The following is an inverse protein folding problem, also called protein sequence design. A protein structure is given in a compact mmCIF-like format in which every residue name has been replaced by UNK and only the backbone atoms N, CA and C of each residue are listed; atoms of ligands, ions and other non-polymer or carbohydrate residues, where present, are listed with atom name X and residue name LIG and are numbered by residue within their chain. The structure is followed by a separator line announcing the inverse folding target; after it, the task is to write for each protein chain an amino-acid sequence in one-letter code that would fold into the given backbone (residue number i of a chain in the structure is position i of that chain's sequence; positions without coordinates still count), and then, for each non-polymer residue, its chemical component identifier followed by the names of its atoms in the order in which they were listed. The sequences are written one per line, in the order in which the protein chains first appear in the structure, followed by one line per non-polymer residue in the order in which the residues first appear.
data_IF_896330906453
#
_entry.id   IF_896330906453
#
_cell.length_a   1.000
_cell.length_b   1.000
_cell.length_c   1.000
_cell.angle_alpha   90.00
_cell.angle_beta   90.00
_cell.angle_gamma   90.00
#
_symmetry.space_group_name_H-M   'P 1'
#
loop_
_entity.id
_entity.type
_entity.pdbx_description
1 polymer ?
#
# COMPACT_ATOMS: atom_id res chain seq x y z
N UNK A 1 -21.48 -61.50 45.75
CA UNK A 1 -20.29 -60.55 45.40
C UNK A 1 -19.51 -60.77 44.65
N UNK A 2 -19.10 -61.78 43.93
CA UNK A 2 -18.23 -62.03 42.97
C UNK A 2 -18.88 -62.23 41.13
N UNK A 3 -20.12 -62.22 41.21
CA UNK A 3 -20.93 -62.20 39.93
C UNK A 3 -21.01 -60.39 39.49
N UNK A 4 -21.38 -59.61 40.92
CA UNK A 4 -21.82 -58.35 40.28
C UNK A 4 -20.04 -57.68 40.01
N UNK A 5 -18.70 -58.06 40.54
CA UNK A 5 -17.51 -58.26 40.25
C UNK A 5 -17.66 -58.38 38.83
N UNK A 6 -17.45 -59.14 38.46
CA UNK A 6 -17.17 -59.71 37.19
C UNK A 6 -18.11 -58.92 36.42
N UNK A 7 -19.01 -58.65 36.31
CA UNK A 7 -19.86 -58.02 35.70
C UNK A 7 -19.20 -56.35 35.33
N UNK A 8 -19.27 -55.81 36.32
CA UNK A 8 -18.89 -54.09 36.52
C UNK A 8 -17.25 -54.66 35.43
N UNK A 9 -16.39 -55.48 35.93
CA UNK A 9 -15.60 -55.75 34.88
C UNK A 9 -15.11 -55.71 33.46
N UNK A 10 -16.41 -56.63 32.70
CA UNK A 10 -16.93 -56.87 31.69
C UNK A 10 -16.95 -55.41 31.00
N UNK A 11 -18.12 -55.10 31.48
CA UNK A 11 -18.67 -53.51 31.47
C UNK A 11 -17.32 -52.33 31.29
N UNK A 12 -16.86 -52.51 31.92
CA UNK A 12 -15.91 -51.50 32.13
C UNK A 12 -14.45 -51.81 30.55
N UNK A 13 -14.36 -52.92 30.21
CA UNK A 13 -13.29 -53.85 29.43
C UNK A 13 -14.37 -52.95 28.07
N UNK A 14 -15.62 -53.44 27.62
CA UNK A 14 -16.32 -52.80 26.75
C UNK A 14 -16.58 -51.57 26.70
N UNK A 15 -16.57 -50.48 27.57
CA UNK A 15 -16.69 -49.12 27.63
C UNK A 15 -15.37 -48.76 27.20
N UNK A 16 -14.10 -49.19 27.76
CA UNK A 16 -12.92 -48.64 27.59
C UNK A 16 -12.68 -48.84 26.12
N UNK A 17 -13.22 -50.43 25.33
CA UNK A 17 -13.15 -50.47 24.01
C UNK A 17 -13.97 -49.68 23.26
N UNK A 18 -14.93 -49.30 23.59
CA UNK A 18 -15.91 -48.15 22.40
C UNK A 18 -15.45 -46.82 22.87
N UNK A 19 -14.56 -46.40 23.86
CA UNK A 19 -13.73 -44.76 23.66
C UNK A 19 -12.67 -45.76 22.97
N UNK A 20 -12.29 -46.72 22.91
CA UNK A 20 -10.74 -46.30 22.06
C UNK A 20 -11.25 -46.28 20.47
N UNK A 21 -12.14 -46.94 20.08
CA UNK A 21 -13.16 -47.11 18.77
C UNK A 21 -13.62 -45.49 18.22
N UNK A 22 -14.29 -44.80 19.15
CA UNK A 22 -14.65 -43.75 18.81
C UNK A 22 -13.70 -42.63 18.64
N UNK A 23 -12.69 -43.12 19.47
CA UNK A 23 -11.51 -41.84 18.97
C UNK A 23 -10.60 -42.11 18.15
N UNK A 24 -10.49 -43.57 17.35
CA UNK A 24 -9.78 -43.66 16.37
C UNK A 24 -10.37 -43.52 15.26
N UNK A 25 -11.90 -43.38 14.97
CA UNK A 25 -12.29 -43.19 14.06
C UNK A 25 -12.75 -41.95 14.00
N UNK A 26 -12.67 -40.72 15.18
CA UNK A 26 -12.01 -39.49 14.88
C UNK A 26 -11.13 -38.70 14.28
N UNK A 27 -9.76 -39.40 14.86
CA UNK A 27 -8.62 -39.07 14.28
C UNK A 27 -8.79 -39.45 12.94
N UNK A 28 -9.04 -40.64 12.29
CA UNK A 28 -8.99 -41.15 10.74
C UNK A 28 -10.01 -39.87 10.07
N UNK A 29 -11.56 -39.48 10.30
CA UNK A 29 -12.16 -38.23 9.81
C UNK A 29 -11.08 -37.04 9.85
N UNK A 30 -10.25 -36.81 10.90
CA UNK A 30 -9.66 -35.34 10.38
C UNK A 30 -8.22 -35.78 9.90
N UNK A 31 -8.17 -37.06 9.57
CA UNK A 31 -6.54 -37.07 8.60
C UNK A 31 -7.20 -36.90 7.18
N UNK A 32 -8.55 -37.41 6.96
CA UNK A 32 -9.49 -37.58 6.17
C UNK A 32 -9.74 -35.71 5.28
N UNK A 33 -10.01 -35.10 6.25
CA UNK A 33 -10.05 -33.41 6.52
C UNK A 33 -8.39 -33.19 5.89
N UNK A 34 -7.58 -33.06 6.77
CA UNK A 34 -6.17 -33.03 6.44
C UNK A 34 -6.11 -33.19 5.13
N UNK A 35 -5.92 -34.31 4.24
CA UNK A 35 -5.73 -34.60 3.25
C UNK A 35 -6.27 -34.03 2.23
N UNK A 36 -8.12 -33.81 2.39
CA UNK A 36 -8.98 -33.08 1.27
C UNK A 36 -7.51 -31.45 1.12
N UNK A 37 -8.03 -30.75 2.39
CA UNK A 37 -7.42 -29.42 2.54
C UNK A 37 -5.93 -29.41 1.84
N UNK A 38 -4.82 -30.63 1.77
CA UNK A 38 -3.77 -30.98 0.97
C UNK A 38 -4.03 -30.49 -0.03
N UNK A 39 -5.22 -31.14 -0.20
CA UNK A 39 -5.07 -31.58 -1.83
C UNK A 39 -5.86 -29.69 -2.94
N UNK A 40 -6.81 -29.24 -1.87
CA UNK A 40 -7.16 -28.15 -2.47
C UNK A 40 -6.24 -26.92 -2.67
N UNK A 41 -5.30 -27.35 -1.64
CA UNK A 41 -4.05 -25.97 -1.42
C UNK A 41 -3.27 -26.50 -2.54
N UNK A 42 -2.67 -27.49 -2.91
CA UNK A 42 -1.83 -28.04 -4.03
C UNK A 42 -2.34 -27.17 -5.20
N UNK A 43 -4.22 -27.78 -5.53
CA UNK A 43 -4.89 -27.03 -6.24
C UNK A 43 -4.61 -25.43 -6.83
N UNK A 44 -4.90 -24.95 -5.25
CA UNK A 44 -4.74 -23.55 -5.49
C UNK A 44 -3.38 -23.09 -5.64
N UNK A 45 -2.15 -23.51 -5.56
CA UNK A 45 -0.41 -23.23 -5.87
C UNK A 45 -0.18 -23.29 -7.34
N UNK A 46 -1.27 -24.47 -7.91
CA UNK A 46 -1.23 -24.62 -9.30
C UNK A 46 -1.72 -23.35 -10.12
N UNK A 47 -2.93 -23.31 -10.23
CA UNK A 47 -3.66 -21.73 -10.71
C UNK A 47 -3.08 -20.47 -10.34
N UNK A 48 -2.26 -21.09 -9.22
CA UNK A 48 -1.90 -18.98 -8.79
C UNK A 48 -0.36 -19.30 -9.40
N UNK A 49 0.25 -20.50 -9.31
CA UNK A 49 1.59 -20.43 -10.87
C UNK A 49 1.00 -20.21 -12.32
N UNK A 50 -0.15 -21.09 -12.79
CA UNK A 50 -0.23 -20.54 -13.99
C UNK A 50 -0.45 -18.78 -14.18
N UNK A 51 -1.49 -18.85 -13.55
CA UNK A 51 -1.95 -17.04 -12.91
C UNK A 51 -0.83 -16.10 -13.39
N UNK A 52 0.20 -16.65 -12.45
CA UNK A 52 1.77 -15.63 -12.42
C UNK A 52 2.41 -15.76 -14.06
N UNK A 53 2.38 -17.56 -14.34
CA UNK A 53 2.89 -17.44 -15.84
C UNK A 53 2.10 -16.35 -17.05
N UNK A 54 1.13 -16.42 -16.99
CA UNK A 54 0.01 -15.65 -17.62
C UNK A 54 0.38 -14.19 -17.34
N UNK A 55 0.59 -13.47 -16.42
CA UNK A 55 0.54 -12.14 -16.03
C UNK A 55 1.89 -11.85 -16.81
N UNK A 56 3.16 -12.64 -16.37
CA UNK A 56 4.08 -12.89 -17.19
C UNK A 56 4.76 -12.34 -18.40
N UNK A 57 4.30 -13.18 -18.36
CA UNK A 57 3.55 -13.09 -20.53
C UNK A 57 2.47 -12.03 -21.20
N UNK A 58 1.69 -11.94 -20.63
CA UNK A 58 1.21 -10.16 -20.90
C UNK A 58 1.80 -9.23 -20.49
N UNK A 59 2.55 -8.63 -19.51
CA UNK A 59 3.82 -7.76 -18.94
C UNK A 59 4.55 -8.02 -20.15
N UNK A 60 5.42 -9.13 -20.56
CA UNK A 60 6.36 -8.88 -21.73
C UNK A 60 5.71 -8.31 -23.07
N UNK A 61 4.91 -8.96 -23.35
CA UNK A 61 4.02 -8.23 -24.23
C UNK A 61 4.09 -6.89 -24.41
N UNK A 62 3.49 -6.46 -23.35
CA UNK A 62 3.19 -4.91 -23.22
C UNK A 62 4.60 -4.12 -23.09
N UNK A 63 5.68 -4.52 -22.04
CA UNK A 63 6.54 -3.79 -22.44
C UNK A 63 7.49 -3.97 -23.82
N UNK A 64 7.49 -5.16 -24.54
CA UNK A 64 7.93 -4.94 -25.94
C UNK A 64 7.46 -4.14 -27.20
N UNK A 65 5.96 -4.21 -26.73
CA UNK A 65 4.88 -2.86 -27.61
C UNK A 65 5.33 -1.61 -26.83
N UNK A 66 5.43 -0.85 -25.58
CA UNK A 66 6.46 0.10 -25.08
C UNK A 66 8.07 0.32 -25.54
N UNK A 67 8.32 -0.51 -25.54
CA UNK A 67 10.06 -0.79 -26.19
C UNK A 67 9.93 -0.30 -27.85
N UNK A 68 9.32 -0.88 -28.01
CA UNK A 68 8.99 -0.56 -29.96
C UNK A 68 8.09 0.85 -29.94
N UNK A 69 7.27 1.15 -29.58
CA UNK A 69 6.79 2.53 -29.35
C UNK A 69 7.80 3.87 -29.33
N UNK A 70 8.56 3.04 -28.42
CA UNK A 70 9.70 4.52 -27.57
C UNK A 70 10.96 4.12 -28.68
N UNK A 71 11.07 3.36 -29.61
CA UNK A 71 12.48 3.44 -30.64
C UNK A 71 11.64 4.38 -31.79
N UNK A 72 10.31 4.26 -32.02
CA UNK A 72 9.78 4.98 -33.24
C UNK A 72 9.65 6.32 -33.01
N UNK A 73 9.42 6.49 -31.62
CA UNK A 73 9.02 8.07 -31.19
C UNK A 73 10.87 8.58 -31.27
N UNK A 74 11.74 8.15 -30.71
CA UNK A 74 13.13 8.50 -31.24
C UNK A 74 13.54 8.80 -32.90
N UNK A 75 12.64 7.91 -33.48
CA UNK A 75 13.34 7.97 -34.71
C UNK A 75 12.51 8.84 -34.90
N UNK A 76 11.27 9.13 -35.02
CA UNK A 76 10.22 10.42 -35.68
C UNK A 76 10.89 11.87 -34.80
N UNK A 77 11.78 11.55 -33.66
CA UNK A 77 12.33 13.05 -33.57
C UNK A 77 13.01 13.10 -34.04
N UNK A 78 14.30 12.16 -34.03
CA UNK A 78 14.97 12.76 -35.24
C UNK A 78 15.08 12.85 -36.64
N UNK A 79 13.85 12.58 -37.23
CA UNK A 79 13.04 12.69 -38.54
C UNK A 79 13.20 14.40 -38.13
N UNK A 80 12.62 14.53 -37.07
CA UNK A 80 11.73 15.85 -36.90
C UNK A 80 12.93 16.92 -36.80
N UNK A 81 13.79 16.63 -36.48
CA UNK A 81 15.11 17.59 -35.71
C UNK A 81 15.80 17.89 -37.48
N UNK A 82 15.84 16.29 -38.03
CA UNK A 82 16.52 16.71 -39.44
C UNK A 82 15.68 17.58 -40.68
N UNK A 83 14.51 17.77 -40.28
CA UNK A 83 13.17 18.46 -40.59
C UNK A 83 13.49 19.60 -40.63
N UNK A 84 13.41 20.18 -39.50
CA UNK A 84 13.68 21.50 -38.85
C UNK A 84 15.06 21.83 -39.49
N UNK A 85 16.01 21.32 -39.12
CA UNK A 85 17.27 21.74 -39.44
C UNK A 85 17.36 22.09 -41.44
N UNK A 86 17.15 21.08 -42.25
CA UNK A 86 16.51 21.63 -43.63
C UNK A 86 15.82 22.52 -43.33
N UNK A 87 14.91 22.99 -42.92
CA UNK A 87 13.94 24.60 -43.39
C UNK A 87 14.85 25.89 -42.55
N UNK A 88 15.48 25.41 -41.46
CA UNK A 88 16.30 26.39 -40.80
C UNK A 88 17.78 26.37 -42.14
N UNK A 89 18.04 25.95 -42.67
CA UNK A 89 18.78 26.31 -43.75
C UNK A 89 18.42 26.79 -45.13
N UNK A 90 17.21 25.82 -45.90
CA UNK A 90 16.78 26.32 -46.46
C UNK A 90 16.36 28.22 -46.51
N UNK A 91 15.71 28.67 -45.16
CA UNK A 91 15.48 30.22 -44.58
C UNK A 91 16.59 30.71 -44.48
N UNK A 92 17.83 30.09 -43.95
CA UNK A 92 18.99 30.62 -44.41
C UNK A 92 19.52 31.14 -45.87
N UNK A 93 19.04 29.99 -46.75
CA UNK A 93 19.40 30.20 -48.14
C UNK A 93 18.54 31.25 -48.88
N UNK A 94 17.09 31.63 -48.29
CA UNK A 94 15.77 32.15 -48.91
C UNK A 94 16.41 33.98 -48.19
N UNK A 95 16.99 33.86 -47.30
CA UNK A 95 17.47 35.10 -46.69
C UNK A 95 18.35 35.88 -47.45
N UNK A 96 19.50 35.04 -47.68
CA UNK A 96 20.92 35.30 -48.69
C UNK A 96 20.74 36.70 -50.03
N UNK A 97 18.72 36.09 -50.35
CA UNK A 97 18.45 37.14 -51.67
C UNK A 97 17.51 37.63 -51.01
N UNK A 98 17.13 38.31 -49.83
CA UNK A 98 16.07 39.84 -49.33
C UNK A 98 17.06 40.60 -48.28
N UNK A 99 18.22 40.60 -48.18
CA UNK A 99 19.20 41.52 -47.11
C UNK A 99 20.46 42.55 -48.20
N UNK A 100 19.39 43.17 -48.80
CA UNK A 100 20.19 44.47 -49.13
C UNK A 100 19.27 45.94 -48.97
N UNK A 101 18.70 45.78 -48.60
CA UNK A 101 17.40 47.00 -48.31
C UNK A 101 16.98 46.48 -47.14
N UNK A 102 17.91 47.21 -45.76
CA UNK A 102 17.26 48.16 -44.45
C UNK A 102 18.68 48.25 -43.85
N UNK A 103 19.30 48.65 -43.58
CA UNK A 103 19.75 49.49 -42.41
C UNK A 103 19.29 50.91 -41.53
N UNK A 104 18.73 50.54 -40.89
CA UNK A 104 18.81 51.59 -39.66
C UNK A 104 18.14 51.13 -38.31
N UNK A 105 18.78 51.27 -37.46
CA UNK A 105 18.20 51.63 -35.78
C UNK A 105 17.79 49.58 -35.00
N UNK A 106 18.17 49.74 -34.28
CA UNK A 106 18.94 50.24 -32.79
C UNK A 106 19.33 49.14 -31.63
N UNK A 107 20.18 48.46 -31.09
CA UNK A 107 20.46 48.07 -29.86
C UNK A 107 19.44 47.35 -28.98
N UNK A 108 20.09 46.28 -28.28
CA UNK A 108 20.17 45.71 -27.11
C UNK A 108 20.11 44.34 -27.39
N UNK A 109 20.88 44.13 -26.72
CA UNK A 109 21.65 42.82 -25.16
C UNK A 109 21.44 41.48 -25.06
N UNK A 110 22.56 41.02 -25.25
CA UNK A 110 22.88 39.80 -24.43
C UNK A 110 22.01 39.54 -23.28
N UNK A 111 22.15 38.03 -22.77
CA UNK A 111 23.44 37.08 -22.37
C UNK A 111 22.79 35.98 -22.48
N UNK A 112 23.52 35.12 -22.88
CA UNK A 112 24.41 33.83 -22.35
C UNK A 112 23.82 32.44 -22.21
N UNK A 113 24.26 31.27 -22.51
CA UNK A 113 23.73 29.84 -22.03
C UNK A 113 24.50 29.60 -20.86
N UNK A 114 23.50 28.24 -20.21
CA UNK A 114 24.66 27.36 -19.85
C UNK A 114 23.55 26.06 -19.04
N UNK A 115 23.09 25.01 -19.14
CA UNK A 115 23.48 23.41 -19.37
C UNK A 115 24.75 23.38 -18.02
N UNK A 116 24.44 22.10 -17.30
CA UNK A 116 23.94 20.73 -17.72
C UNK A 116 23.44 20.06 -16.63
N UNK A 117 22.94 18.77 -16.67
CA UNK A 117 22.80 17.39 -16.05
C UNK A 117 23.44 17.27 -14.56
N UNK A 118 22.56 16.84 -13.27
CA UNK A 118 22.52 15.39 -13.17
C UNK A 118 23.63 14.50 -12.49
N UNK A 119 23.17 14.18 -11.27
CA UNK A 119 22.78 12.82 -10.52
C UNK A 119 23.64 12.23 -9.39
N UNK A 120 22.61 11.68 -8.60
CA UNK A 120 23.07 10.57 -7.73
C UNK A 120 21.74 10.59 -6.72
N UNK A 121 21.33 9.49 -6.70
CA UNK A 121 21.32 8.06 -6.56
C UNK A 121 20.97 7.63 -4.76
N UNK A 122 19.86 7.44 -4.03
CA UNK A 122 19.85 6.61 -3.24
C UNK A 122 18.88 5.30 -3.39
N UNK A 123 18.93 4.66 -3.29
CA UNK A 123 17.92 3.26 -3.32
C UNK A 123 16.89 3.39 -2.35
N UNK A 124 15.17 3.18 -2.11
CA UNK A 124 14.46 2.75 -1.31
C UNK A 124 13.53 1.61 -1.94
N UNK A 125 13.41 0.87 -1.73
CA UNK A 125 12.96 -0.56 -1.69
C UNK A 125 11.35 -0.18 -1.89
N UNK A 126 10.98 0.36 -3.18
CA UNK A 126 9.56 0.78 -3.47
C UNK A 126 8.28 -0.73 -3.10
N UNK A 127 7.52 -0.23 -2.09
CA UNK A 127 6.38 -1.17 -2.01
C UNK A 127 5.89 -0.75 -3.14
N UNK A 128 5.00 -1.83 -4.53
CA UNK A 128 4.77 -1.28 -5.38
C UNK A 128 3.25 -0.85 -4.89
N UNK A 129 3.21 0.24 -5.28
CA UNK A 129 1.70 0.95 -4.55
C UNK A 129 0.80 0.97 -6.05
N UNK A 130 -0.31 0.19 -6.27
CA UNK A 130 -1.25 1.09 -7.82
C UNK A 130 -1.50 1.84 -7.81
N UNK A 131 -0.37 2.78 -7.75
CA UNK A 131 -0.68 4.55 -8.57
C UNK A 131 -1.17 3.77 -9.52
N UNK A 132 -2.23 4.04 -10.25
CA UNK A 132 -3.13 3.68 -12.00
C UNK A 132 -4.17 3.58 -12.03
N UNK A 133 -5.28 4.15 -10.97
CA UNK A 133 -7.00 4.30 -10.85
C UNK A 133 -7.07 5.32 -9.72
N UNK A 134 -7.06 7.07 -10.29
CA UNK A 134 -7.57 7.73 -9.14
C UNK A 134 -9.43 7.49 -9.47
N UNK A 135 -10.11 7.17 -8.40
CA UNK A 135 -11.26 7.02 -8.78
C UNK A 135 -12.01 8.35 -9.38
N UNK A 136 -12.64 8.35 -10.07
CA UNK A 136 -13.85 9.72 -10.32
C UNK A 136 -14.66 10.27 -9.12
N UNK A 137 -13.78 10.77 -8.37
CA UNK A 137 -14.02 11.39 -7.13
C UNK A 137 -14.23 13.04 -7.97
N UNK A 138 -15.30 13.17 -8.94
CA UNK A 138 -15.86 14.43 -8.85
C UNK A 138 -17.44 14.41 -9.22
N UNK A 139 -18.24 15.18 -8.79
CA UNK A 139 -19.63 14.68 -9.04
C UNK A 139 -20.24 14.63 -10.37
N UNK A 140 -19.59 13.71 -11.34
CA UNK A 140 -20.18 13.47 -13.01
C UNK A 140 -20.74 12.44 -12.75
N UNK A 141 -21.98 12.17 -12.43
CA UNK A 141 -22.86 11.12 -13.33
C UNK A 141 -21.92 10.30 -14.09
N UNK A 142 -21.97 9.00 -14.10
CA UNK A 142 -20.91 8.75 -14.87
C UNK A 142 -21.49 8.53 -16.37
N UNK A 143 -20.74 8.88 -17.25
CA UNK A 143 -21.60 9.26 -19.01
C UNK A 143 -21.77 7.61 -19.38
N UNK A 144 -22.04 6.37 -18.82
CA UNK A 144 -22.40 5.34 -19.35
C UNK A 144 -23.84 5.25 -18.91
N UNK A 145 -24.52 6.31 -19.45
CA UNK A 145 -26.09 6.17 -19.36
C UNK A 145 -26.51 5.52 -21.09
N UNK A 146 -25.51 5.10 -21.66
CA UNK A 146 -26.21 4.85 -23.01
C UNK A 146 -26.37 3.30 -22.83
N UNK A 147 -27.88 2.98 -23.16
CA UNK A 147 -28.84 1.45 -23.35
C UNK A 147 -28.36 0.30 -22.39
N UNK A 148 -29.53 1.14 -21.88
CA UNK A 148 -30.38 -0.14 -20.70
C UNK A 148 -31.03 -0.83 -21.44
N UNK A 149 -31.29 -2.24 -21.10
CA UNK A 149 -31.84 -3.68 -22.25
C UNK A 149 -33.00 -3.84 -21.74
N UNK A 150 -32.50 -4.44 -20.66
CA UNK A 150 -33.72 -5.12 -20.00
C UNK A 150 -33.99 -4.83 -18.55
N UNK A 151 -35.48 -4.49 -17.85
CA UNK A 151 -35.61 -4.07 -16.72
C UNK A 151 -36.18 -5.21 -15.78
N UNK A 152 -36.33 -5.94 -15.21
CA UNK A 152 -36.78 -7.06 -14.54
C UNK A 152 -37.18 -6.49 -13.41
N UNK A 153 -38.37 -7.14 -12.17
CA UNK A 153 -38.54 -6.60 -11.11
C UNK A 153 -39.24 -7.96 -10.77
N UNK A 154 -38.52 -8.49 -9.70
CA UNK A 154 -38.85 -9.61 -9.06
C UNK A 154 -40.16 -9.56 -7.96
N UNK A 155 -40.22 -10.66 -7.43
CA UNK A 155 -41.72 -10.69 -6.73
C UNK A 155 -41.22 -10.33 -5.91
N UNK A 156 -39.92 -9.99 -4.70
CA UNK A 156 -39.82 -8.94 -3.76
C UNK A 156 -38.98 -7.71 -3.44
N UNK A 157 -39.94 -7.48 -5.23
CA UNK A 157 -40.08 -5.97 -4.71
C UNK A 157 -38.56 -5.07 -5.67
N UNK A 158 -37.55 -6.00 -5.63
CA UNK A 158 -36.23 -5.85 -6.23
C UNK A 158 -36.25 -5.23 -7.91
N UNK A 159 -35.23 -4.58 -7.85
CA UNK A 159 -34.94 -4.37 -9.37
C UNK A 159 -33.94 -4.65 -9.88
N UNK A 160 -33.66 -5.40 -11.02
CA UNK A 160 -32.64 -5.70 -12.01
C UNK A 160 -32.59 -5.09 -12.86
N UNK A 161 -31.26 -4.21 -13.45
CA UNK A 161 -31.52 -3.85 -14.62
C UNK A 161 -29.79 -4.09 -15.45
N UNK A 162 -30.51 -5.03 -16.75
CA UNK A 162 -29.17 -5.68 -17.27
C UNK A 162 -28.46 -4.63 -18.58
N UNK A 163 -27.12 -4.74 -18.37
CA UNK A 163 -26.53 -3.47 -19.12
C UNK A 163 -25.62 -4.55 -20.43
N UNK A 164 -25.81 -3.70 -22.30
CA UNK A 164 -25.61 -4.35 -23.09
C UNK A 164 -23.89 -5.11 -22.74
N UNK A 165 -23.07 -4.28 -21.96
CA UNK A 165 -21.59 -5.00 -21.35
C UNK A 165 -22.09 -6.37 -20.60
N UNK A 166 -23.42 -6.38 -20.09
CA UNK A 166 -23.10 -8.04 -19.07
C UNK A 166 -23.37 -7.40 -18.01
N UNK A 167 -23.10 -6.39 -17.61
CA UNK A 167 -22.95 -5.36 -16.37
C UNK A 167 -24.42 -5.19 -15.57
N UNK A 168 -24.75 -5.83 -14.70
CA UNK A 168 -25.83 -6.00 -13.46
C UNK A 168 -26.28 -5.21 -12.51
N UNK A 169 -27.39 -4.40 -12.66
CA UNK A 169 -27.37 -3.30 -11.45
C UNK A 169 -28.85 -4.02 -10.87
N UNK A 170 -28.35 -4.16 -9.46
CA UNK A 170 -29.82 -4.65 -8.73
C UNK A 170 -30.18 -3.72 -7.56
N UNK A 171 -31.53 -3.17 -7.61
CA UNK A 171 -31.68 -1.73 -6.39
C UNK A 171 -32.92 -2.54 -5.68
N UNK A 172 -32.32 -2.30 -4.02
CA UNK A 172 -33.73 -2.99 -3.16
C UNK A 172 -34.94 -2.42 -3.35
N UNK A 173 -35.99 -2.87 -2.75
CA UNK A 173 -37.33 -3.04 -2.63
C UNK A 173 -37.51 -1.56 -2.60
N UNK A 174 -37.22 -1.18 -1.15
CA UNK A 174 -36.78 0.51 -0.31
C UNK A 174 -35.61 1.15 -0.95
N UNK A 175 -35.24 0.88 -2.43
CA UNK A 175 -34.30 2.14 -2.89
C UNK A 175 -32.84 2.02 -1.71
N UNK A 176 -32.86 1.90 -1.22
CA UNK A 176 -31.76 2.26 0.10
C UNK A 176 -30.38 1.68 -0.36
N UNK A 177 -30.51 0.81 -1.22
CA UNK A 177 -28.94 -0.21 -1.12
C UNK A 177 -29.23 -0.69 -2.82
N UNK A 178 -27.89 -0.10 -3.05
CA UNK A 178 -27.78 -0.57 -4.58
C UNK A 178 -26.38 -1.45 -5.00
N UNK A 179 -26.72 -2.69 -5.75
CA UNK A 179 -25.39 -3.27 -6.05
C UNK A 179 -25.09 -3.07 -7.54
N UNK A 180 -24.01 -3.07 -8.32
CA UNK A 180 -23.72 -2.93 -9.34
C UNK A 180 -22.50 -4.15 -9.53
N UNK A 181 -22.74 -5.20 -10.28
CA UNK A 181 -22.01 -5.97 -10.41
C UNK A 181 -21.31 -5.75 -12.16
N UNK A 182 -20.14 -5.60 -12.51
CA UNK A 182 -19.27 -5.22 -13.54
C UNK A 182 -19.20 -6.41 -14.25
N UNK A 183 -19.06 -6.11 -15.61
CA UNK A 183 -18.63 -7.42 -16.73
C UNK A 183 -17.19 -8.16 -16.34
N UNK A 184 -16.22 -6.99 -15.70
CA UNK A 184 -14.98 -7.75 -15.27
C UNK A 184 -14.70 -7.72 -13.80
N UNK A 185 -16.24 -8.66 -13.48
CA UNK A 185 -16.08 -8.97 -11.97
C UNK A 185 -15.87 -7.98 -10.55
N UNK A 186 -16.03 -6.99 -11.02
CA UNK A 186 -16.12 -5.96 -9.72
C UNK A 186 -17.08 -5.80 -9.48
N UNK A 187 -17.26 -5.31 -7.86
CA UNK A 187 -18.45 -4.73 -7.64
C UNK A 187 -18.71 -3.75 -6.55
N UNK A 188 -19.71 -3.04 -6.63
CA UNK A 188 -19.90 -1.85 -6.23
C UNK A 188 -21.52 -1.61 -5.90
N UNK A 189 -21.27 -1.68 -4.22
CA UNK A 189 -22.30 -1.47 -3.46
C UNK A 189 -22.27 -0.17 -2.59
N UNK A 190 -23.90 0.51 -2.89
CA UNK A 190 -24.20 1.91 -1.92
C UNK A 190 -25.28 1.28 -1.26
N UNK A 191 -24.79 1.42 0.59
CA UNK A 191 -25.61 1.29 1.16
C UNK A 191 -26.48 2.16 2.05
N UNK A 192 -27.37 1.76 2.73
CA UNK A 192 -28.40 2.88 3.33
C UNK A 192 -27.60 4.27 4.01
N UNK A 193 -26.55 3.97 4.87
CA UNK A 193 -25.64 4.40 5.53
C UNK A 193 -24.98 5.32 5.02
N UNK A 194 -25.07 5.76 3.03
CA UNK A 194 -24.37 6.21 2.32
C UNK A 194 -22.79 5.29 2.25
N UNK A 195 -22.45 4.80 2.32
CA UNK A 195 -21.27 4.59 2.76
C UNK A 195 -21.33 3.51 1.30
N UNK A 196 -20.21 3.70 0.65
CA UNK A 196 -19.87 3.50 -1.00
C UNK A 196 -18.79 2.27 -0.97
N UNK A 197 -19.48 0.46 -0.95
CA UNK A 197 -17.91 -0.19 -1.23
C UNK A 197 -17.90 -0.71 -3.08
N UNK A 198 -16.93 -0.63 -2.87
CA UNK A 198 -16.51 -1.10 -4.00
C UNK A 198 -15.42 -2.15 -4.38
N UNK A 199 -15.46 -3.19 -4.87
CA UNK A 199 -14.60 -4.79 -4.79
C UNK A 199 -13.67 -4.89 -5.89
N UNK A 200 -12.79 -4.84 -5.68
CA UNK A 200 -11.63 -5.40 -7.22
C UNK A 200 -11.67 -6.33 -7.22
N UNK A 201 -12.10 -7.56 -8.11
CA UNK A 201 -12.24 -8.74 -8.22
C UNK A 201 -10.63 -9.32 -8.37
N UNK A 202 -9.80 -8.33 -9.73
CA UNK A 202 -8.51 -8.91 -9.83
C UNK A 202 -8.16 -8.73 -8.73
N UNK A 203 -7.72 -7.78 -8.02
CA UNK A 203 -6.58 -7.21 -6.62
C UNK A 203 -7.13 -8.11 -5.34
N UNK A 204 -8.26 -8.46 -5.67
CA UNK A 204 -9.47 -9.09 -4.07
C UNK A 204 -9.61 -8.05 -3.15
N UNK A 205 -9.38 -6.46 -3.60
CA UNK A 205 -9.34 -5.35 -2.53
C UNK A 205 -10.30 -5.09 -2.29
N UNK A 206 -11.02 -4.52 -1.18
CA UNK A 206 -12.29 -3.71 -1.32
C UNK A 206 -12.06 -2.58 -0.93
N UNK A 207 -12.46 -1.49 -1.38
CA UNK A 207 -12.18 0.13 -0.75
C UNK A 207 -13.90 0.60 -0.13
N UNK A 208 -13.92 1.02 0.60
CA UNK A 208 -15.10 1.81 1.11
C UNK A 208 -14.75 3.14 1.45
N UNK A 209 -15.73 3.91 0.67
CA UNK A 209 -15.56 5.34 1.12
C UNK A 209 -16.89 5.48 2.21
N UNK A 210 -16.27 6.43 2.82
CA UNK A 210 -17.27 6.59 4.10
C UNK A 210 -17.82 8.54 3.35
N UNK A 211 -19.17 8.81 3.84
CA UNK A 211 -20.01 10.14 3.80
C UNK A 211 -18.95 11.11 4.61
N UNK A 212 -18.15 10.80 5.59
CA UNK A 212 -17.09 12.14 6.03
C UNK A 212 -15.71 12.16 5.18
N UNK A 213 -15.90 11.61 4.40
CA UNK A 213 -14.96 11.38 3.12
C UNK A 213 -13.63 10.84 3.71
N UNK A 214 -13.66 9.76 4.85
CA UNK A 214 -13.04 8.42 4.91
C UNK A 214 -12.70 7.75 4.05
N UNK A 215 -11.71 7.22 3.11
CA UNK A 215 -11.56 6.11 2.41
C UNK A 215 -10.86 4.74 3.27
N UNK A 216 -11.81 3.73 2.77
CA UNK A 216 -11.04 2.69 3.99
C UNK A 216 -10.65 1.34 2.95
N UNK A 217 -8.95 0.77 2.57
CA UNK A 217 -8.86 0.12 1.53
C UNK A 217 -8.51 -1.37 2.47
N UNK A 218 -8.63 -2.57 2.30
CA UNK A 218 -8.79 -4.01 2.78
C UNK A 218 -8.16 -4.50 1.69
N UNK A 219 -6.82 -5.25 2.02
CA UNK A 219 -6.09 -6.10 0.94
C UNK A 219 -6.33 -7.51 1.30
N UNK A 220 -6.28 -8.55 0.62
CA UNK A 220 -6.20 -9.79 0.73
C UNK A 220 -5.65 -10.13 1.50
N UNK A 221 -3.89 -9.54 2.13
CA UNK A 221 -2.65 -9.93 3.13
C UNK A 221 -3.08 -9.73 4.36
N UNK A 222 -4.71 -9.20 4.43
CA UNK A 222 -5.31 -8.52 6.01
C UNK A 222 -4.81 -6.98 6.32
N UNK A 223 -3.69 -6.37 5.58
CA UNK A 223 -3.51 -5.27 5.37
C UNK A 223 -4.62 -4.32 5.05
N UNK A 224 -5.01 -2.87 5.98
CA UNK A 224 -5.92 -1.79 5.77
C UNK A 224 -5.12 -1.04 5.41
N UNK A 225 -5.70 0.04 4.44
CA UNK A 225 -4.86 1.33 4.49
C UNK A 225 -6.41 2.45 4.92
N UNK A 226 -5.95 3.59 5.85
CA UNK A 226 -7.26 4.44 5.66
C UNK A 226 -6.65 5.59 5.29
N UNK A 227 -7.30 6.45 4.44
CA UNK A 227 -6.88 7.73 4.07
C UNK A 227 -8.23 8.75 4.48
N UNK A 228 -7.69 9.82 5.36
CA UNK A 228 -8.64 10.46 5.76
C UNK A 228 -8.68 11.66 4.93
N UNK A 229 -9.51 12.70 4.79
CA UNK A 229 -9.58 13.85 4.27
C UNK A 229 -9.24 15.31 4.40
N UNK A 230 -8.30 15.03 5.89
CA UNK A 230 -6.96 16.34 6.34
C UNK A 230 -5.34 15.58 5.19
N UNK A 231 -5.46 14.38 4.47
CA UNK A 231 -4.53 14.18 4.07
C UNK A 231 -3.49 13.24 5.09
N UNK A 232 -4.14 12.89 5.84
CA UNK A 232 -3.64 11.84 6.99
C UNK A 232 -3.56 10.21 6.32
N UNK A 233 -2.84 9.64 6.73
CA UNK A 233 -2.92 7.97 5.96
C UNK A 233 -2.27 7.29 7.26
N UNK A 234 -3.11 6.37 7.58
CA UNK A 234 -3.26 4.88 8.50
C UNK A 234 -2.80 4.02 7.52
N UNK A 235 -1.61 2.81 7.98
CA UNK A 235 -2.07 1.61 7.32
C UNK A 235 -1.79 0.64 8.85
N UNK A 236 -2.47 -0.34 8.71
CA UNK A 236 -2.49 -1.30 9.78
C UNK A 236 -1.89 -2.64 9.00
N UNK A 237 -1.08 -3.06 9.49
CA UNK A 237 -0.18 -4.06 9.06
C UNK A 237 -0.47 -5.67 9.54
N UNK A 238 -0.34 -6.81 8.50
CA UNK A 238 -0.82 -8.34 9.10
C UNK A 238 -0.23 -8.70 10.63
N UNK A 239 0.36 -7.66 11.00
CA UNK A 239 1.22 -8.10 12.21
C UNK A 239 0.65 -7.49 13.38
N UNK A 240 -0.28 -6.25 13.16
CA UNK A 240 -1.02 -5.45 14.09
C UNK A 240 -0.14 -4.09 14.33
N UNK A 241 0.94 -3.91 13.60
CA UNK A 241 1.73 -2.47 13.44
C UNK A 241 0.76 -1.81 12.80
N UNK A 242 1.05 -0.29 13.39
CA UNK A 242 0.11 0.69 12.55
C UNK A 242 1.12 1.71 12.54
N UNK A 243 1.43 1.90 10.64
CA UNK A 243 1.82 3.24 10.22
C UNK A 243 0.88 4.12 10.44
N UNK A 244 1.10 5.37 10.92
CA UNK A 244 0.51 6.54 10.34
C UNK A 244 1.34 8.14 9.34
N UNK A 245 0.58 8.91 8.53
CA UNK A 245 2.01 9.69 7.84
C UNK A 245 0.92 10.90 8.02
N UNK A 246 1.49 11.97 8.31
CA UNK A 246 0.49 13.13 8.54
C UNK A 246 1.14 13.88 7.15
N UNK A 247 0.69 15.23 6.84
CA UNK A 247 0.44 16.32 5.46
C UNK A 247 2.10 16.39 6.15
N UNK A 248 2.20 16.98 7.29
CA UNK A 248 3.18 17.44 7.78
C UNK A 248 4.61 16.91 7.83
N UNK A 249 4.57 15.82 7.29
CA UNK A 249 5.58 14.71 7.24
C UNK A 249 6.20 13.99 8.24
N UNK A 250 5.50 14.10 9.53
CA UNK A 250 5.96 13.43 10.65
C UNK A 250 5.15 11.47 10.16
N UNK A 251 6.04 10.55 10.45
CA UNK A 251 5.66 9.53 10.54
C UNK A 251 5.38 8.84 12.07
N UNK A 252 4.27 8.18 12.19
CA UNK A 252 4.18 7.27 13.55
C UNK A 252 4.07 6.27 12.97
N UNK A 253 4.90 5.23 14.01
CA UNK A 253 4.56 3.49 13.86
C UNK A 253 4.61 3.13 15.18
N UNK A 254 3.00 3.00 15.25
CA UNK A 254 2.94 2.00 16.90
C UNK A 254 3.14 0.09 16.45
N UNK A 255 3.98 -0.07 17.24
CA UNK A 255 4.16 -1.65 17.27
C UNK A 255 3.28 -2.42 18.40
N UNK A 256 2.66 -3.42 17.98
CA UNK A 256 2.09 -4.46 19.18
C UNK A 256 2.76 -4.52 20.61
N UNK A 257 3.50 -4.68 20.88
CA UNK A 257 4.48 -4.38 22.39
C UNK A 257 3.78 -3.20 23.14
N UNK A 258 3.09 -1.78 22.17
CA UNK A 258 3.33 -1.17 22.84
C UNK A 258 4.49 0.22 22.20
N UNK A 259 4.85 -0.14 21.80
CA UNK A 259 6.54 0.79 21.36
C UNK A 259 6.10 1.25 20.38
N UNK A 260 6.26 2.51 20.37
CA UNK A 260 5.80 4.00 19.46
C UNK A 260 6.96 4.61 18.63
N UNK A 261 7.14 4.79 17.52
CA UNK A 261 8.04 5.32 16.23
C UNK A 261 8.06 6.86 16.39
N UNK A 262 8.76 7.90 16.35
CA UNK A 262 8.32 8.99 15.28
C UNK A 262 9.28 9.25 14.70
N UNK A 263 9.11 9.70 13.38
CA UNK A 263 10.13 10.35 12.24
C UNK A 263 9.38 11.61 11.94
N UNK A 264 10.30 12.58 12.51
CA UNK A 264 10.13 14.35 12.11
C UNK A 264 10.47 14.41 10.44
N UNK A 265 9.99 15.18 9.86
CA UNK A 265 10.22 15.93 8.16
C UNK A 265 12.13 15.81 8.54
N UNK A 266 12.73 15.83 9.39
CA UNK A 266 14.34 16.32 9.29
C UNK A 266 15.04 15.29 9.80
N UNK A 267 14.34 14.15 9.86
CA UNK A 267 14.80 12.96 9.92
C UNK A 267 15.18 12.44 11.50
N UNK A 268 15.08 13.41 12.66
CA UNK A 268 14.99 12.98 13.78
C UNK A 268 13.59 12.04 14.48
N UNK A 269 14.13 11.37 15.25
CA UNK A 269 13.86 9.93 15.27
C UNK A 269 13.41 9.85 16.82
N UNK A 270 11.97 9.65 17.19
CA UNK A 270 11.85 9.29 18.99
C UNK A 270 11.32 7.58 18.59
N UNK A 271 11.81 7.17 19.42
CA UNK A 271 11.22 5.66 20.40
C UNK A 271 10.83 6.05 21.51
N UNK A 272 9.38 5.62 22.01
CA UNK A 272 8.81 5.36 23.35
C UNK A 272 8.32 3.84 23.40
N UNK A 273 9.27 3.29 24.44
CA UNK A 273 9.47 1.86 24.87
C UNK A 273 7.94 1.64 25.82
N UNK A 274 7.33 0.53 25.93
CA UNK A 274 6.06 0.00 26.81
C UNK A 274 6.36 0.31 27.95
N UNK A 275 8.17 0.19 28.51
CA UNK A 275 8.50 0.41 29.70
C UNK A 275 8.46 1.89 30.23
N UNK A 276 8.13 2.72 29.72
CA UNK A 276 7.92 3.94 29.40
C UNK A 276 9.61 4.78 29.11
N UNK A 277 10.49 4.14 28.81
CA UNK A 277 12.16 4.60 28.48
C UNK A 277 11.81 5.37 27.30
N UNK A 278 12.55 6.39 26.54
CA UNK A 278 12.36 7.10 25.59
C UNK A 278 13.52 7.22 25.13
N UNK A 279 13.86 7.43 24.06
CA UNK A 279 15.31 7.30 23.11
C UNK A 279 14.67 8.44 21.99
N UNK A 280 15.87 9.45 22.10
CA UNK A 280 16.06 10.36 20.96
C UNK A 280 17.09 10.30 20.13
N UNK A 281 17.04 10.19 18.80
CA UNK A 281 18.17 10.28 17.83
C UNK A 281 17.92 11.19 16.99
N UNK A 282 18.88 12.30 16.64
CA UNK A 282 19.49 13.33 15.91
C UNK A 282 20.73 13.06 15.20
N UNK A 283 20.90 14.13 14.13
CA UNK A 283 22.25 13.64 13.94
C UNK A 283 23.32 14.35 14.51
N UNK A 284 23.33 14.85 15.56
CA UNK A 284 23.87 15.25 16.26
C UNK A 284 24.28 13.97 17.83
N UNK A 285 23.31 13.45 18.03
CA UNK A 285 22.95 12.71 19.34
C UNK A 285 21.99 11.42 19.01
N UNK A 286 22.59 10.48 20.49
CA UNK A 286 21.06 9.51 20.70
C UNK A 286 21.25 9.92 22.19
N UNK A 287 20.10 9.80 22.27
CA UNK A 287 19.68 9.92 24.04
C UNK A 287 18.85 9.48 24.80
N UNK A 288 18.82 8.75 25.39
CA UNK A 288 17.92 7.80 26.32
C UNK A 288 17.54 8.19 27.57
N UNK A 289 16.18 9.04 27.82
CA UNK A 289 15.68 9.10 28.93
C UNK A 289 14.89 8.31 29.68
N UNK A 290 15.16 7.91 30.80
CA UNK A 290 14.78 6.62 32.10
C UNK A 290 13.31 7.25 33.03
N UNK A 291 12.39 6.25 33.54
CA UNK A 291 11.74 6.72 34.14
C UNK A 291 12.16 7.31 35.63
N UNK A 292 13.32 7.52 35.98
CA UNK A 292 13.83 7.21 36.88
C UNK A 292 14.27 9.01 37.08
N UNK A 293 14.21 9.59 35.86
CA UNK A 293 14.72 10.74 35.77
C UNK A 293 16.20 10.81 35.08
N UNK A 294 16.82 9.80 35.21
CA UNK A 294 18.11 9.16 34.64
C UNK A 294 18.33 9.48 33.20
N UNK A 295 19.14 10.71 32.35
CA UNK A 295 19.25 11.23 30.94
C UNK A 295 20.67 10.41 30.52
N UNK A 296 20.26 9.73 29.23
CA UNK A 296 22.26 9.15 28.91
C UNK A 296 22.08 9.78 27.58
N UNK A 297 23.05 10.77 26.95
CA UNK A 297 23.43 11.51 25.86
C UNK A 297 24.41 10.94 24.86
N UNK A 298 24.65 10.04 24.02
CA UNK A 298 25.80 10.02 23.24
C UNK A 298 25.83 11.05 22.41
N UNK A 299 26.93 11.45 21.85
CA UNK A 299 27.27 12.56 21.03
C UNK A 299 27.66 11.80 20.12
N UNK A 300 27.84 12.39 18.57
CA UNK A 300 28.71 12.21 17.23
C UNK A 300 30.05 12.13 17.85
N UNK A 301 30.91 12.58 18.37
CA UNK A 301 31.94 12.92 18.73
C UNK A 301 32.33 12.12 19.48
N UNK A 302 31.60 10.73 20.15
CA UNK A 302 31.98 9.84 20.85
C UNK A 302 31.67 10.05 22.69
N UNK A 303 31.69 11.02 23.25
CA UNK A 303 31.37 12.01 24.00
C UNK A 303 30.22 11.25 24.52
N UNK A 304 30.02 10.80 25.75
CA UNK A 304 28.90 10.39 26.64
C UNK A 304 29.06 11.10 27.54
N UNK A 305 27.52 11.77 28.04
CA UNK A 305 26.79 12.20 29.24
C UNK A 305 25.72 11.57 30.20
N UNK A 306 26.14 11.37 31.19
CA UNK A 306 24.77 10.64 31.99
C UNK A 306 24.61 11.79 32.98
N UNK A 307 23.41 12.54 33.02
CA UNK A 307 22.97 13.27 34.11
C UNK A 307 21.84 12.35 34.94
N UNK A 308 21.91 12.47 35.90
CA UNK A 308 21.15 10.85 36.96
C UNK A 308 20.07 12.01 37.85
N UNK A 309 19.16 11.55 38.09
CA UNK A 309 17.90 12.22 38.32
C UNK A 309 17.97 12.94 39.86
N UNK A 310 19.58 12.25 40.54
CA UNK A 310 19.71 13.47 42.20
C UNK A 310 20.51 14.84 41.38
N UNK A 311 20.97 14.89 40.21
CA UNK A 311 21.57 16.33 40.06
C UNK A 311 22.70 16.09 39.31
N UNK A 312 23.68 14.83 39.58
CA UNK A 312 25.00 14.65 39.49
C UNK A 312 24.97 14.38 37.79
N UNK A 313 25.86 15.03 37.25
CA UNK A 313 26.45 14.97 36.06
C UNK A 313 27.71 14.39 35.59
N UNK A 314 27.88 13.36 34.83
CA UNK A 314 28.92 12.40 34.57
C UNK A 314 29.37 12.53 33.01
N UNK A 315 30.36 12.93 32.65
CA UNK A 315 30.69 13.02 31.11
C UNK A 315 32.28 12.11 31.31
N UNK A 316 31.66 11.39 29.92
CA UNK A 316 33.01 10.84 29.52
C UNK A 316 33.31 10.92 28.06
N UNK A 317 34.89 10.68 27.36
CA UNK A 317 35.57 11.00 26.81
C UNK A 317 34.82 10.03 25.64
N UNK A 318 35.54 9.89 24.45
CA UNK A 318 35.27 8.55 23.18
C UNK A 318 35.76 7.31 23.97
N UNK A 319 36.52 7.27 24.65
CA UNK A 319 37.78 6.05 25.16
C UNK A 319 37.02 5.65 26.41
N UNK A 320 35.92 6.06 27.10
CA UNK A 320 35.10 6.00 28.18
C UNK A 320 35.85 6.74 29.39
N UNK A 321 37.09 7.40 29.27
CA UNK A 321 37.36 8.21 30.54
C UNK A 321 36.73 8.71 30.94
N UNK A 322 36.51 9.02 32.33
CA UNK A 322 35.43 10.38 33.12
C UNK A 322 36.63 11.95 32.55
N UNK A 323 35.79 12.57 31.90
CA UNK A 323 36.59 13.88 31.88
C UNK A 323 35.53 14.94 33.19
N UNK A 324 34.49 14.56 33.13
CA UNK A 324 33.58 15.80 34.62
C UNK A 324 33.07 14.66 35.00
N UNK A 325 32.84 14.69 36.38
CA UNK A 325 31.78 14.06 37.28
C UNK A 325 31.66 15.30 38.65
N UNK A 326 30.16 16.20 38.38
CA UNK A 326 29.75 16.34 39.41
C UNK A 326 28.63 16.21 39.63
N UNK A 327 28.61 15.86 40.92
CA UNK A 327 27.66 15.53 42.33
C UNK A 327 26.80 16.99 42.29
#
# INVERSE_FOLDING_TARGET
KSVKIHKLQKEKVEFERYTTTAQVTRENEKAEEIQMLKQQIAGLQEEFRRNESHWQAAHGKLRNQIDTLTKQNLELQDELRVSEHQRLEAKGQSGATKNTLQRAESLKSTTREHREKMSSSTLHRKSVMPTGRKTPLEGRVTPFELQKVIKQMLIDGRKIITFRNGTKKEISADTRTTVVMFFNGDIKKIMPDQRVIYYYADAQTAHTTYPSGLEVLRFPNNQIEKHYPDGTKEIVFPDQTVKRFSESGLEETVFPDGTVVKVEKNGDKMVLFSNGQKEIHTAQFKRREYPDGTIKTVYSSGQQETKYSSGRVRIKDEEGNIILDKK
#
